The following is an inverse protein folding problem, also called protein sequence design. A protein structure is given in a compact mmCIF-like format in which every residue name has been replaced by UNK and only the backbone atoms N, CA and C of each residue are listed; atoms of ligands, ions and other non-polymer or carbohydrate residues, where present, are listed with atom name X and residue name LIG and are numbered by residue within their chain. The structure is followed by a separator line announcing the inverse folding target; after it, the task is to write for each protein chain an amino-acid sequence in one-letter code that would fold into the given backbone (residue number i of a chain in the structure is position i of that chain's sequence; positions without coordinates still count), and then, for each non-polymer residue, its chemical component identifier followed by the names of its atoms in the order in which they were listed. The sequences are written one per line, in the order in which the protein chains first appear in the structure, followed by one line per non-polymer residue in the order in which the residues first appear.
data_IF_376467238317
#
_entry.id   IF_376467238317
#
_cell.length_a   1.000
_cell.length_b   1.000
_cell.length_c   1.000
_cell.angle_alpha   90.00
_cell.angle_beta   90.00
_cell.angle_gamma   90.00
#
_symmetry.space_group_name_H-M   'P 1'
#
loop_
_entity.id
_entity.type
_entity.pdbx_description
1 polymer ?
#
# COMPACT_ATOMS: atom_id res chain seq x y z
N UNK A 1 -13.86 1.72 -8.20
CA UNK A 1 -14.24 -0.26 -7.75
C UNK A 1 -14.23 -0.34 -6.10
N UNK A 2 -14.79 -1.21 -5.83
CA UNK A 2 -14.45 -1.40 -4.18
C UNK A 2 -13.26 -2.65 -4.07
N UNK A 3 -13.39 -2.96 -2.45
CA UNK A 3 -12.08 -3.75 -2.07
C UNK A 3 -11.75 -4.92 -2.20
N UNK A 4 -12.85 -5.61 -3.17
CA UNK A 4 -12.75 -6.84 -3.20
C UNK A 4 -12.28 -6.96 -4.83
N UNK A 5 -12.44 -5.90 -5.74
CA UNK A 5 -12.27 -6.14 -7.18
C UNK A 5 -10.94 -5.54 -7.19
N UNK A 6 -10.52 -4.66 -6.11
CA UNK A 6 -9.16 -4.42 -6.05
C UNK A 6 -7.93 -5.28 -5.29
N UNK A 7 -8.80 -6.09 -4.16
CA UNK A 7 -7.63 -7.47 -3.94
C UNK A 7 -7.74 -8.32 -5.19
N UNK A 8 -8.50 -8.71 -6.27
CA UNK A 8 -8.46 -9.75 -7.58
C UNK A 8 -7.38 -8.76 -7.95
N UNK A 9 -6.86 -7.64 -8.01
CA UNK A 9 -5.85 -7.26 -9.26
C UNK A 9 -4.38 -7.80 -8.89
N UNK A 10 -3.64 -8.61 -9.02
CA UNK A 10 -2.35 -8.99 -8.48
C UNK A 10 -1.24 -7.92 -7.96
N UNK A 11 -1.80 -6.64 -9.26
CA UNK A 11 -0.20 -5.58 -9.11
C UNK A 11 -1.33 -4.54 -7.95
N UNK A 12 -2.69 -4.65 -7.71
CA UNK A 12 -2.88 -4.01 -6.14
C UNK A 12 -3.00 -4.50 -4.84
N UNK A 13 -2.84 -5.83 -5.34
CA UNK A 13 -2.41 -7.05 -3.80
C UNK A 13 -0.71 -6.50 -4.05
N UNK A 14 -0.24 -6.64 -4.94
CA UNK A 14 1.40 -6.09 -5.14
C UNK A 14 1.67 -4.89 -4.46
N UNK A 15 1.29 -3.49 -4.39
CA UNK A 15 1.45 -2.20 -3.97
C UNK A 15 0.80 -2.15 -2.77
N UNK A 16 -0.34 -3.07 -2.06
CA UNK A 16 -0.34 -3.51 -0.57
C UNK A 16 0.62 -4.00 0.13
N UNK A 17 0.63 -4.98 0.15
CA UNK A 17 2.31 -5.90 0.55
C UNK A 17 3.52 -5.20 0.49
N UNK A 18 3.47 -4.42 -0.59
CA UNK A 18 4.81 -3.54 -0.04
C UNK A 18 4.69 -2.19 0.08
N UNK A 19 3.67 -1.93 0.24
CA UNK A 19 3.27 -0.69 1.74
C UNK A 19 3.59 -1.40 3.17
N UNK A 20 2.98 -2.33 2.92
CA UNK A 20 3.17 -3.25 4.50
C UNK A 20 4.91 -3.35 4.48
N UNK A 21 5.14 -3.81 3.66
CA UNK A 21 6.67 -4.18 4.50
C UNK A 21 7.46 -3.18 4.07
N UNK A 22 7.39 -2.04 3.75
CA UNK A 22 8.32 -0.77 3.82
C UNK A 22 7.54 0.51 5.26
N UNK A 23 6.98 -0.43 5.36
CA UNK A 23 6.36 0.81 7.03
C UNK A 23 6.83 -0.38 8.42
N UNK A 24 6.65 -1.71 7.76
CA UNK A 24 7.07 -2.39 8.39
C UNK A 24 8.70 -2.47 8.67
N UNK A 25 9.66 -2.27 7.42
CA UNK A 25 11.03 -1.82 7.89
C UNK A 25 11.63 -0.86 8.34
N UNK A 26 10.61 0.14 7.93
CA UNK A 26 10.98 1.84 8.96
C UNK A 26 10.41 1.39 10.43
N UNK A 27 9.29 0.80 10.26
CA UNK A 27 9.08 0.46 12.05
C UNK A 27 10.46 -0.60 12.71
N UNK A 28 10.94 -1.27 12.45
CA UNK A 28 11.68 -2.05 12.95
C UNK A 28 12.88 -1.44 13.01
N UNK A 29 13.31 -1.07 11.66
CA UNK A 29 14.34 0.01 11.72
C UNK A 29 14.74 0.76 13.10
N UNK A 30 13.81 1.59 13.52
CA UNK A 30 13.83 2.28 14.76
C UNK A 30 13.36 1.74 16.09
N UNK A 31 13.18 0.25 16.04
CA UNK A 31 12.95 -0.82 17.13
C UNK A 31 11.47 -0.33 17.73
N UNK A 32 10.44 0.14 17.13
CA UNK A 32 9.60 -0.08 16.91
C UNK A 32 9.00 -1.67 17.02
N UNK A 33 7.79 -2.37 18.13
CA UNK A 33 7.51 -3.12 18.20
C UNK A 33 6.07 -2.82 16.94
N UNK A 34 5.57 -3.85 16.47
CA UNK A 34 4.78 -3.56 15.37
C UNK A 34 3.89 -5.30 16.02
N UNK A 35 2.87 -4.49 15.95
CA UNK A 35 1.32 -5.91 16.25
C UNK A 35 1.35 -6.82 15.07
N UNK A 36 0.75 -7.86 14.98
CA UNK A 36 1.07 -8.66 14.16
C UNK A 36 -0.46 -8.28 12.83
N UNK A 37 -0.03 -8.32 12.02
CA UNK A 37 -0.60 -7.69 10.60
C UNK A 37 -1.63 -8.93 10.20
N UNK A 38 -2.77 -8.94 9.70
CA UNK A 38 -3.92 -10.08 9.70
C UNK A 38 -2.82 -11.63 10.30
N UNK A 39 -1.96 -11.75 11.40
CA UNK A 39 -1.40 -12.36 12.08
C UNK A 39 0.00 -13.09 11.27
N UNK A 40 0.27 -11.92 10.83
CA UNK A 40 1.69 -12.29 10.06
C UNK A 40 2.19 -10.92 11.04
N UNK A 41 3.34 -10.97 11.21
CA UNK A 41 4.28 -10.61 11.88
C UNK A 41 4.88 -9.57 11.17
N UNK A 42 5.75 -8.37 11.92
CA UNK A 42 6.52 -7.35 10.98
C UNK A 42 7.78 -7.65 10.58
N UNK A 43 8.51 -8.75 11.20
CA UNK A 43 10.10 -9.08 10.46
C UNK A 43 9.44 -10.48 9.13
N UNK A 44 8.20 -11.05 9.18
CA UNK A 44 8.23 -11.40 8.05
C UNK A 44 7.17 -10.67 6.51
N UNK A 45 6.79 -9.53 7.09
CA UNK A 45 6.20 -8.32 6.01
C UNK A 45 7.35 -7.51 5.65
N UNK A 46 8.54 -7.73 6.08
CA UNK A 46 9.71 -7.04 5.89
C UNK A 46 10.79 -7.79 4.85
N UNK A 47 10.71 -9.35 4.94
CA UNK A 47 11.14 -9.81 3.98
C UNK A 47 10.07 -10.46 2.47
N UNK A 48 9.10 -9.52 2.16
CA UNK A 48 8.47 -9.84 1.03
C UNK A 48 8.82 -9.61 -0.52
N UNK A 49 10.43 -9.09 -0.24
CA UNK A 49 11.14 -9.35 -1.61
C UNK A 49 11.70 -10.54 -2.19
N UNK A 50 11.76 -11.50 -0.79
CA UNK A 50 11.56 -13.08 -1.00
C UNK A 50 10.65 -13.78 -1.56
N UNK A 51 10.77 -14.27 -2.25
CA UNK A 51 9.42 -15.02 -2.81
C UNK A 51 8.73 -15.75 -2.45
N UNK A 52 9.37 -16.94 -2.12
CA UNK A 52 8.66 -17.56 -0.65
C UNK A 52 7.28 -16.95 0.23
N UNK A 53 8.25 -15.91 0.65
CA UNK A 53 7.44 -14.87 1.17
C UNK A 53 6.37 -14.24 0.82
N UNK A 54 6.77 -13.90 0.20
CA UNK A 54 5.87 -12.89 -1.04
C UNK A 54 4.53 -13.72 -1.42
N UNK A 55 4.68 -14.98 -1.55
CA UNK A 55 3.49 -15.84 -2.39
C UNK A 55 2.82 -16.23 -1.05
N UNK A 56 3.16 -16.44 -0.11
CA UNK A 56 2.45 -16.56 0.78
C UNK A 56 1.61 -15.41 1.88
N UNK A 57 2.42 -14.23 1.55
CA UNK A 57 1.50 -12.82 1.59
C UNK A 57 0.44 -12.40 0.93
N UNK A 58 0.85 -12.98 -0.66
CA UNK A 58 0.24 -12.82 -1.62
C UNK A 58 -1.09 -13.49 -1.33
N UNK A 59 -1.21 -14.50 -0.99
CA UNK A 59 -2.04 -15.52 -0.66
C UNK A 59 -3.10 -15.36 0.79
N UNK A 60 -2.54 -14.71 1.79
CA UNK A 60 -3.05 -13.97 3.04
C UNK A 60 -4.07 -12.44 2.60
N UNK A 61 -3.42 -12.30 0.71
CA UNK A 61 -4.19 -10.77 1.09
C UNK A 61 -5.27 -11.13 -0.87
N UNK A 62 -5.68 -12.54 -0.75
CA UNK A 62 -6.33 -12.85 -2.05
C UNK A 62 -7.48 -13.02 -1.20
N UNK A 63 -8.58 -12.00 -2.12
CA UNK A 63 -9.77 -12.29 -1.64
C UNK A 63 -10.16 -13.93 -1.27
N UNK A 64 -10.26 -14.34 0.08
CA UNK A 64 -11.36 -15.45 0.11
C UNK A 64 -12.46 -15.59 -0.52
N UNK A 65 -13.31 -16.46 -0.75
CA UNK A 65 -14.77 -15.92 -1.94
C UNK A 65 -16.32 -16.25 -1.09
N UNK A 66 -15.71 -15.27 0.06
CA UNK A 66 -16.92 -15.09 0.90
C UNK A 66 -17.39 -13.55 0.39
N UNK A 67 -18.76 -13.67 0.09
CA UNK A 67 -19.67 -12.53 -0.02
C UNK A 67 -19.91 -11.22 1.24
N UNK A 68 -18.05 -11.08 1.47
CA UNK A 68 -18.32 -9.69 2.30
C UNK A 68 -18.90 -8.14 1.57
N UNK A 69 -19.64 -7.43 1.92
CA UNK A 69 -19.73 -6.51 1.11
C UNK A 69 -18.36 -5.87 0.24
N UNK A 70 -18.56 -5.18 -0.61
CA UNK A 70 -17.25 -4.44 -1.79
C UNK A 70 -16.44 -2.98 -0.89
N UNK A 71 -15.73 -3.29 0.05
CA UNK A 71 -15.78 -2.38 1.45
C UNK A 71 -14.53 -1.64 0.30
N UNK A 72 -14.94 -0.69 -0.07
CA UNK A 72 -13.76 1.24 -0.38
C UNK A 72 -13.62 1.04 1.01
N UNK A 73 -12.22 1.19 1.20
CA UNK A 73 -10.77 1.96 2.26
C UNK A 73 -11.85 3.01 2.46
N UNK A 74 -11.59 3.85 3.55
CA UNK A 74 -11.58 5.21 3.45
C UNK A 74 -11.90 6.37 2.55
N UNK A 75 -9.79 6.18 2.64
CA UNK A 75 -9.34 6.90 1.28
C UNK A 75 -9.98 6.87 -0.11
N UNK A 76 -10.34 5.44 -0.12
CA UNK A 76 -10.79 4.62 -1.95
C UNK A 76 -12.34 5.13 -1.58
N UNK A 77 -13.22 5.70 -0.99
CA UNK A 77 -14.36 6.50 -0.54
C UNK A 77 -14.41 7.44 -1.16
N UNK A 78 -13.05 8.21 -0.56
CA UNK A 78 -12.99 10.21 -0.61
C UNK A 78 -12.21 10.09 -2.17
N UNK A 79 -11.36 9.62 -2.46
CA UNK A 79 -11.29 9.44 -3.60
C UNK A 79 -12.34 9.32 -5.21
N UNK A 80 -13.53 8.48 -4.78
CA UNK A 80 -14.60 8.32 -5.52
C UNK A 80 -15.20 9.64 -5.20
N UNK A 81 -16.00 10.00 -4.57
CA UNK A 81 -16.33 11.16 -3.81
C UNK A 81 -15.71 12.64 -4.38
N UNK A 82 -14.51 12.92 -4.31
CA UNK A 82 -13.71 13.80 -5.06
C UNK A 82 -13.55 14.61 -3.38
N UNK A 83 -13.20 13.90 -2.33
CA UNK A 83 -12.79 14.62 -1.28
C UNK A 83 -11.58 14.52 -0.54
N UNK A 84 -10.68 15.26 -0.19
CA UNK A 84 -9.17 15.37 -0.02
C UNK A 84 -8.96 14.19 1.15
N UNK A 85 -7.91 13.29 0.62
CA UNK A 85 -7.21 11.87 1.31
C UNK A 85 -6.59 12.45 2.38
N UNK A 86 -6.30 10.96 3.33
CA UNK A 86 -5.25 11.48 4.78
C UNK A 86 -3.98 11.38 4.10
N UNK A 87 -3.88 10.81 2.82
CA UNK A 87 -2.72 10.10 2.16
C UNK A 87 -1.21 10.55 2.80
N UNK A 88 -1.26 11.93 2.67
CA UNK A 88 0.30 12.80 3.27
C UNK A 88 0.83 12.21 4.30
N UNK A 89 -0.84 12.14 5.23
CA UNK A 89 -0.71 11.74 6.97
C UNK A 89 -0.29 10.80 7.31
N UNK A 90 -0.72 9.26 6.46
CA UNK A 90 -0.38 8.13 6.79
C UNK A 90 0.95 7.47 5.68
N UNK A 91 0.36 7.25 4.78
CA UNK A 91 2.42 7.09 3.48
C UNK A 91 3.06 8.22 3.54
N UNK A 92 3.00 9.74 3.39
CA UNK A 92 3.95 10.42 3.37
C UNK A 92 4.80 10.57 4.85
N UNK A 93 4.04 10.11 5.97
CA UNK A 93 4.44 9.98 7.61
C UNK A 93 5.66 8.78 7.44
N UNK A 94 5.24 7.65 6.68
CA UNK A 94 6.07 6.74 6.60
C UNK A 94 7.27 6.87 5.76
N UNK A 95 6.91 7.62 4.97
CA UNK A 95 8.19 7.95 3.85
C UNK A 95 9.20 9.03 4.75
N UNK A 96 8.21 10.27 5.66
CA UNK A 96 9.53 11.07 6.29
C UNK A 96 10.11 9.81 7.39
N UNK A 97 9.31 8.48 7.97
CA UNK A 97 10.09 7.90 8.88
C UNK A 97 10.97 7.28 8.38
N UNK A 98 11.14 7.01 6.74
CA UNK A 98 11.83 6.01 6.18
C UNK A 98 13.72 7.03 5.62
N UNK A 99 12.88 8.14 5.54
CA UNK A 99 14.37 8.96 5.22
C UNK A 99 15.14 9.17 6.97
N UNK A 100 14.36 9.34 7.96
CA UNK A 100 14.81 9.49 9.21
C UNK A 100 15.62 8.31 9.61
N UNK A 101 15.27 6.79 9.22
CA UNK A 101 15.70 5.73 9.75
C UNK A 101 16.73 5.16 8.38
N UNK A 102 16.97 5.75 7.07
CA UNK A 102 17.78 5.12 6.08
C UNK A 102 17.25 4.28 5.26
N UNK A 103 15.78 4.50 5.25
CA UNK A 103 15.08 3.08 4.74
C UNK A 103 14.51 4.12 3.91
N UNK A 104 14.66 3.07 2.22
CA UNK A 104 14.08 3.08 1.32
C UNK A 104 12.24 3.20 1.51
N UNK A 105 11.55 3.93 0.99
CA UNK A 105 9.86 4.18 0.78
C UNK A 105 9.62 4.08 -0.54
N UNK A 106 9.92 3.76 -1.95
CA UNK A 106 9.24 3.91 -2.86
C UNK A 106 7.82 3.95 -3.59
N UNK A 107 7.47 2.75 -2.60
CA UNK A 107 5.82 2.47 -3.07
C UNK A 107 5.24 3.69 -2.11
N UNK A 108 5.23 3.53 -1.02
CA UNK A 108 4.53 5.27 -0.51
C UNK A 108 4.93 6.21 -0.75
N UNK A 109 6.37 6.41 -1.36
CA UNK A 109 6.29 7.88 -1.62
C UNK A 109 5.68 7.84 -3.52
N UNK A 110 5.05 7.01 -3.92
CA UNK A 110 4.78 7.19 -5.73
C UNK A 110 2.92 6.93 -5.07
N UNK A 111 2.77 6.64 -4.25
CA UNK A 111 1.15 6.33 -3.85
C UNK A 111 1.01 7.88 -3.21
N UNK A 112 2.14 9.48 -2.55
CA UNK A 112 1.80 10.06 -2.20
C UNK A 112 1.31 11.07 -3.50
N UNK A 113 2.54 10.33 -3.82
CA UNK A 113 2.22 11.28 -5.24
C UNK A 113 1.47 11.11 -6.26
N UNK A 114 0.43 10.47 -6.60
CA UNK A 114 -0.02 9.79 -7.19
C UNK A 114 -1.73 10.10 -6.87
N UNK A 115 -1.89 10.13 -5.35
CA UNK A 115 -2.67 10.25 -4.69
C UNK A 115 -3.07 12.20 -4.54
N UNK A 116 -1.96 12.95 -4.14
CA UNK A 116 -1.54 13.95 -4.32
C UNK A 116 -2.40 14.79 -5.63
N UNK A 117 -2.07 14.06 -6.45
CA UNK A 117 -2.26 14.69 -8.03
C UNK A 117 -3.88 14.69 -8.34
N UNK A 118 -4.50 13.28 -7.82
CA UNK A 118 -6.07 13.03 -7.81
C UNK A 118 -6.62 14.07 -7.08
N UNK A 119 -6.36 14.38 -5.69
CA UNK A 119 -6.97 15.41 -4.77
C UNK A 119 -6.78 16.65 -4.91
N UNK A 120 -5.45 17.18 -5.59
CA UNK A 120 -5.43 18.40 -7.06
C UNK A 120 -6.73 18.90 -7.77
N UNK A 121 -7.01 17.37 -8.28
CA UNK A 121 -7.54 17.37 -9.20
C UNK A 121 -6.43 17.54 -10.94
N UNK A 122 -5.64 17.51 -10.46
CA UNK A 122 -4.02 17.39 -11.76
C UNK A 122 -4.38 15.84 -12.25
N UNK A 123 -5.10 14.82 -11.78
CA UNK A 123 -4.80 13.55 -12.52
C UNK A 123 -6.48 12.86 -11.78
N UNK A 124 -6.50 12.21 -12.64
CA UNK A 124 -8.29 11.40 -12.18
C UNK A 124 -8.09 10.11 -12.15
N UNK A 125 -8.90 9.97 -11.41
CA UNK A 125 -9.03 8.52 -10.57
C UNK A 125 -9.39 7.19 -11.47
N UNK A 126 -8.53 6.31 -11.90
CA UNK A 126 -8.70 4.82 -12.40
C UNK A 126 -7.38 3.78 -12.30
N UNK A 127 -7.87 3.17 -12.58
CA UNK A 127 -7.20 1.46 -12.73
C UNK A 127 -5.71 1.63 -13.23
N UNK A 128 -5.70 2.65 -14.50
CA UNK A 128 -3.83 3.03 -14.76
C UNK A 128 -3.38 3.54 -13.57
N UNK A 129 -3.77 4.07 -12.68
CA UNK A 129 -2.95 4.51 -11.81
C UNK A 129 -2.08 3.47 -11.20
N UNK A 130 -2.67 2.36 -10.71
CA UNK A 130 -2.11 1.26 -10.44
C UNK A 130 -0.80 0.95 -10.98
N UNK A 131 -1.04 1.03 -12.29
CA UNK A 131 0.20 0.77 -13.10
C UNK A 131 1.60 1.43 -12.84
N UNK A 132 0.91 2.75 -12.73
CA UNK A 132 1.53 4.10 -12.55
C UNK A 132 2.27 4.04 -11.24
N UNK A 133 1.92 3.99 -10.48
CA UNK A 133 2.74 3.58 -9.31
C UNK A 133 4.01 2.10 -9.09
N UNK A 134 3.44 1.71 -9.66
CA UNK A 134 4.62 0.21 -9.86
C UNK A 134 5.70 1.13 -10.36
N UNK A 135 5.83 1.32 -11.47
CA UNK A 135 6.43 2.13 -12.78
C UNK A 135 7.26 2.94 -12.07
N UNK A 136 7.03 4.37 -11.28
CA UNK A 136 7.24 5.34 -9.85
C UNK A 136 8.31 4.35 -8.83
N UNK A 137 7.61 3.26 -8.40
CA UNK A 137 8.58 2.51 -7.64
C UNK A 137 9.38 1.54 -8.23
N UNK A 138 9.98 1.79 -9.39
CA UNK A 138 10.94 0.67 -10.38
C UNK A 138 10.75 -0.90 -9.84
N UNK A 139 9.27 -0.91 -10.06
CA UNK A 139 9.08 -2.74 -9.38
C UNK A 139 8.14 -2.83 -10.59
N UNK A 140 8.58 -2.60 -11.81
CA UNK A 140 8.53 -3.16 -13.33
C UNK A 140 9.39 -3.85 -14.05
#
# INVERSE_FOLDING_TARGET
EGGQTIAANPDARRIQINICKESCQVALAQNYVVENIRGITAETFSRADDGEVYEELDSKFMPTGGSGPDWKSSMGQDVTKGRHTEVEFMNGYISQQGRVAGVPTPINDAIVQVVSEIDAGTRTPGPENVELVLELAAMR
#
